data_IF_536366037738
#
_entry.id   IF_536366037738
#
_cell.length_a   1.000
_cell.length_b   1.000
_cell.length_c   1.000
_cell.angle_alpha   90.00
_cell.angle_beta   90.00
_cell.angle_gamma   90.00
#
_symmetry.space_group_name_H-M   'P 1'
#
loop_
_entity.id
_entity.type
_entity.pdbx_description
1 polymer ?
#
# COMPACT_ATOMS: atom_id res chain seq x y z
N UNK A 1 -7.27 6.63 -18.15
CA UNK A 1 -5.80 6.38 -19.00
C UNK A 1 -5.34 5.24 -17.61
N UNK A 2 -4.09 4.95 -19.10
CA UNK A 2 -3.54 3.74 -17.97
C UNK A 2 -1.87 4.49 -17.07
N UNK A 3 -1.61 3.50 -16.55
CA UNK A 3 0.08 3.20 -15.57
C UNK A 3 1.00 3.62 -16.78
N UNK A 4 1.81 4.79 -17.06
CA UNK A 4 3.56 3.96 -17.61
C UNK A 4 3.93 3.25 -17.23
N UNK A 5 4.35 2.81 -17.91
CA UNK A 5 5.36 1.50 -17.48
C UNK A 5 6.46 1.43 -18.18
N UNK A 6 8.25 1.14 -17.36
CA UNK A 6 8.65 0.37 -18.39
C UNK A 6 8.47 -0.90 -19.45
N UNK A 7 9.19 -0.63 -20.27
CA UNK A 7 8.53 -1.76 -21.47
C UNK A 7 9.19 -3.25 -20.80
N UNK A 8 10.16 -3.31 -20.18
CA UNK A 8 10.18 -5.24 -19.95
C UNK A 8 9.72 -5.20 -18.66
N UNK A 9 8.88 -4.37 -17.85
CA UNK A 9 8.61 -4.35 -16.37
C UNK A 9 7.56 -6.06 -16.38
N UNK A 10 7.77 -7.02 -15.58
CA UNK A 10 7.59 -8.43 -15.56
C UNK A 10 5.89 -8.12 -15.14
N UNK A 11 5.23 -7.15 -14.57
CA UNK A 11 3.94 -7.07 -14.26
C UNK A 11 3.46 -6.58 -15.45
N UNK A 12 3.79 -5.95 -16.64
CA UNK A 12 3.01 -5.80 -18.03
C UNK A 12 2.43 -7.18 -18.28
N UNK A 13 3.09 -8.65 -18.80
CA UNK A 13 2.65 -9.63 -19.24
C UNK A 13 1.47 -10.10 -18.41
N UNK A 14 1.73 -10.32 -17.11
CA UNK A 14 0.47 -10.54 -16.26
C UNK A 14 -0.88 -9.62 -16.18
N UNK A 15 -0.46 -8.45 -16.29
CA UNK A 15 -1.71 -7.57 -16.09
C UNK A 15 -2.37 -7.38 -17.86
N UNK A 16 -1.78 -7.31 -18.84
CA UNK A 16 -2.07 -7.73 -20.13
C UNK A 16 -3.02 -9.12 -20.13
N UNK A 17 -3.13 -10.53 -19.42
CA UNK A 17 -3.36 -11.44 -19.28
C UNK A 17 -4.91 -11.18 -18.42
N UNK A 18 -4.77 -10.39 -17.16
CA UNK A 18 -5.96 -10.05 -16.71
C UNK A 18 -6.61 -9.27 -17.33
N UNK A 19 -6.69 -8.33 -18.80
CA UNK A 19 -7.42 -7.67 -19.48
C UNK A 19 -7.48 -6.03 -18.83
N UNK A 20 -6.48 -5.76 -18.38
CA UNK A 20 -5.44 -4.50 -17.49
C UNK A 20 -5.13 -3.94 -18.87
N UNK A 21 -5.32 -2.61 -19.26
CA UNK A 21 -4.73 -1.97 -20.01
C UNK A 21 -3.34 -0.88 -19.24
N UNK A 22 -2.41 -1.72 -19.70
CA UNK A 22 -0.76 -0.39 -19.64
C UNK A 22 -0.33 0.01 -20.51
N UNK A 23 0.28 1.24 -20.05
CA UNK A 23 0.95 2.26 -21.78
C UNK A 23 2.56 1.77 -20.95
N UNK A 24 3.25 1.87 -22.54
CA UNK A 24 4.33 1.94 -22.99
C UNK A 24 4.99 3.70 -22.61
N UNK A 25 6.06 3.91 -22.23
CA UNK A 25 6.60 5.37 -22.53
C UNK A 25 6.53 6.19 -24.04
N UNK A 26 6.90 5.20 -25.14
CA UNK A 26 6.34 5.80 -26.51
C UNK A 26 4.87 6.54 -26.80
N UNK A 27 4.13 5.39 -26.29
CA UNK A 27 2.45 6.42 -26.43
C UNK A 27 2.27 7.01 -25.66
N UNK A 28 2.58 7.30 -24.15
CA UNK A 28 2.85 8.38 -22.89
C UNK A 28 3.50 9.52 -23.30
N UNK A 29 4.40 9.48 -24.08
CA UNK A 29 4.48 10.86 -24.95
C UNK A 29 4.14 11.61 -25.73
N UNK A 30 3.16 10.85 -26.97
CA UNK A 30 2.44 11.08 -27.64
C UNK A 30 1.18 12.23 -27.10
N UNK A 31 0.60 11.99 -26.28
CA UNK A 31 -0.46 12.43 -25.27
C UNK A 31 0.31 13.87 -24.69
N UNK A 32 -0.27 15.16 -24.85
CA UNK A 32 -0.05 16.51 -24.38
C UNK A 32 -1.09 16.34 -23.16
N UNK A 33 -0.45 15.50 -22.24
CA UNK A 33 -1.41 15.60 -20.68
C UNK A 33 -0.05 15.42 -19.95
N UNK A 34 0.21 16.34 -18.80
CA UNK A 34 0.79 15.74 -17.51
C UNK A 34 0.04 14.89 -16.27
N UNK A 35 1.21 13.51 -16.52
CA UNK A 35 0.93 12.41 -15.79
C UNK A 35 1.04 12.77 -14.41
N UNK A 36 0.38 12.56 -13.53
CA UNK A 36 0.71 11.87 -12.36
C UNK A 36 1.67 10.87 -12.03
N UNK A 37 2.77 11.68 -11.13
CA UNK A 37 4.04 11.13 -10.53
C UNK A 37 3.65 10.07 -9.53
N UNK A 38 3.46 9.25 -9.36
CA UNK A 38 3.51 8.34 -8.31
C UNK A 38 4.76 7.72 -8.03
N UNK A 39 5.31 7.70 -6.50
CA UNK A 39 6.51 7.08 -6.32
C UNK A 39 6.41 5.94 -5.56
N UNK A 40 6.54 4.91 -5.43
CA UNK A 40 6.53 3.51 -4.67
C UNK A 40 7.60 3.20 -4.22
N UNK A 41 7.44 2.90 -2.38
CA UNK A 41 8.55 2.81 -1.93
C UNK A 41 8.00 1.08 -1.26
N UNK A 42 8.61 0.41 -1.90
CA UNK A 42 8.63 -0.70 -1.97
C UNK A 42 9.70 -2.00 -1.57
N UNK A 43 8.54 -1.99 0.15
CA UNK A 43 9.66 -2.72 1.51
C UNK A 43 9.23 -4.43 1.73
N UNK A 44 8.74 -5.03 0.75
CA UNK A 44 8.40 -6.31 0.52
C UNK A 44 8.93 -6.68 0.01
N UNK A 45 9.53 -7.92 0.39
CA UNK A 45 10.80 -9.10 -0.16
C UNK A 45 10.48 -9.62 -1.30
N UNK A 46 8.87 -9.83 -2.36
CA UNK A 46 8.65 -10.49 -3.33
C UNK A 46 8.27 -9.71 -4.11
N UNK A 47 9.28 -8.39 -4.53
CA UNK A 47 8.62 -7.21 -5.11
C UNK A 47 8.40 -7.20 -6.32
N UNK A 48 8.39 -8.01 -6.98
CA UNK A 48 7.62 -8.34 -8.59
C UNK A 48 6.47 -8.87 -8.41
N UNK A 49 5.92 -9.43 -7.25
CA UNK A 49 4.82 -9.48 -6.94
C UNK A 49 3.98 -8.42 -6.56
N UNK A 50 4.23 -7.81 -5.24
CA UNK A 50 3.70 -6.43 -4.50
C UNK A 50 4.03 -5.20 -5.90
N UNK A 51 4.74 -4.79 -7.02
CA UNK A 51 4.65 -4.32 -8.04
C UNK A 51 3.22 -4.78 -8.91
N UNK A 52 3.09 -5.52 -8.95
CA UNK A 52 2.26 -6.44 -9.98
C UNK A 52 0.65 -5.68 -9.07
N UNK A 53 0.71 -5.90 -7.69
CA UNK A 53 -0.60 -5.83 -6.85
C UNK A 53 -0.82 -4.58 -6.82
N UNK A 54 0.03 -3.26 -6.81
CA UNK A 54 -0.22 -1.91 -6.75
C UNK A 54 -0.15 -1.40 -8.05
N UNK A 55 0.49 -2.14 -9.22
CA UNK A 55 -0.01 -1.55 -11.01
C UNK A 55 -1.37 -1.87 -10.89
N UNK A 56 -1.59 -2.76 -10.61
CA UNK A 56 -3.36 -3.27 -10.88
C UNK A 56 -4.57 -2.40 -10.41
N UNK A 57 -4.08 -1.86 -9.18
CA UNK A 57 -5.02 -1.40 -8.41
C UNK A 57 -4.56 0.17 -9.05
N UNK A 58 -3.73 0.76 -8.88
CA UNK A 58 -3.14 2.27 -10.01
C UNK A 58 -4.03 2.15 -11.56
N UNK A 59 -3.90 1.16 -12.26
CA UNK A 59 -4.25 1.17 -13.54
C UNK A 59 -6.05 1.48 -13.72
N UNK A 60 -6.72 1.26 -12.78
CA UNK A 60 -7.80 0.77 -12.38
C UNK A 60 -8.67 2.55 -12.36
N UNK A 61 -8.04 3.66 -12.98
CA UNK A 61 -8.51 4.98 -13.19
C UNK A 61 -8.15 5.46 -14.71
N UNK A 62 -9.24 6.59 -14.40
CA UNK A 62 -8.93 7.42 -16.42
C UNK A 62 -7.93 8.05 -16.14
N UNK A 63 -7.09 8.34 -15.17
CA UNK A 63 -5.85 9.66 -14.90
C UNK A 63 -4.59 8.66 -15.48
N UNK A 64 -3.42 9.62 -16.16
CA UNK A 64 -2.28 8.95 -16.99
C UNK A 64 -1.62 8.91 -15.56
N UNK A 65 -1.13 7.77 -15.00
CA UNK A 65 0.32 7.29 -14.23
C UNK A 65 1.49 6.98 -14.72
N UNK A 66 2.39 8.21 -14.35
CA UNK A 66 4.19 7.46 -14.54
C UNK A 66 4.41 7.33 -13.16
N UNK A 67 4.88 5.91 -12.97
CA UNK A 67 5.42 4.78 -11.87
C UNK A 67 7.06 5.34 -11.72
N UNK A 68 7.39 5.22 -10.51
CA UNK A 68 8.61 5.57 -10.08
C UNK A 68 8.64 4.58 -9.10
N UNK A 69 9.51 2.83 -9.28
CA UNK A 69 9.80 2.36 -8.45
C UNK A 69 10.78 2.50 -7.41
N UNK A 70 10.78 2.52 -5.81
CA UNK A 70 12.03 2.61 -4.93
C UNK A 70 11.82 2.02 -3.95
N UNK A 71 13.95 1.60 -3.80
CA UNK A 71 14.04 0.35 -2.32
C UNK A 71 14.85 1.46 -1.68
N UNK A 72 15.13 0.35 -0.56
CA UNK A 72 16.35 0.65 0.26
C UNK A 72 17.60 0.03 0.09
N UNK A 73 18.55 0.63 -0.58
CA UNK A 73 19.95 0.44 -0.77
C UNK A 73 20.39 -0.58 -0.01
N UNK A 74 20.83 -0.41 1.07
CA UNK A 74 21.16 -1.47 2.29
C UNK A 74 20.43 -2.90 2.45
N UNK A 75 19.14 -2.48 2.00
CA UNK A 75 18.20 -3.54 2.45
C UNK A 75 18.49 -4.63 1.14
N UNK A 76 19.03 -5.46 1.03
CA UNK A 76 19.49 -7.11 0.26
C UNK A 76 18.60 -7.75 -0.05
N UNK A 77 17.76 -7.63 -0.73
CA UNK A 77 16.58 -8.63 -1.20
C UNK A 77 16.96 -9.86 -1.64
N UNK A 78 16.91 -10.69 -0.74
CA UNK A 78 16.89 -12.05 -0.84
C UNK A 78 16.34 -12.81 -1.65
N UNK A 79 15.01 -12.13 -2.36
CA UNK A 79 14.09 -12.89 -3.13
C UNK A 79 14.00 -12.26 -4.16
N UNK A 80 14.20 -11.38 -4.72
CA UNK A 80 14.34 -10.34 -5.92
C UNK A 80 15.59 -10.00 -6.41
N UNK A 81 15.74 -10.81 -7.95
CA UNK A 81 16.89 -10.76 -9.11
C UNK A 81 18.02 -9.33 -8.86
N UNK A 82 18.68 -9.39 -8.99
CA UNK A 82 19.87 -7.90 -9.16
C UNK A 82 19.19 -7.18 -9.74
N UNK A 83 19.50 -7.87 -10.79
CA UNK A 83 19.35 -7.34 -12.57
C UNK A 83 17.88 -6.19 -12.44
N UNK A 84 17.29 -7.22 -12.00
CA UNK A 84 15.59 -6.62 -11.96
C UNK A 84 15.27 -5.27 -10.35
N UNK A 85 16.48 -5.33 -9.85
CA UNK A 85 16.42 -3.78 -9.01
C UNK A 85 16.86 -3.00 -9.64
N UNK A 86 17.76 -3.26 -10.18
CA UNK A 86 18.86 -2.42 -11.01
C UNK A 86 18.53 -1.75 -12.68
N UNK A 87 17.42 -2.72 -12.94
CA UNK A 87 16.78 -2.02 -14.32
C UNK A 87 15.42 -1.45 -14.00
N UNK A 88 15.23 -1.25 -12.99
CA UNK A 88 13.48 -0.28 -12.43
C UNK A 88 13.52 0.06 -11.39
N UNK A 89 13.83 -0.53 -10.46
CA UNK A 89 14.09 0.46 -8.83
C UNK A 89 14.96 1.50 -8.55
N UNK A 90 14.91 3.00 -8.33
CA UNK A 90 16.13 3.87 -8.29
C UNK A 90 16.15 3.64 -6.36
N UNK A 91 17.64 4.51 -5.70
CA UNK A 91 17.76 4.63 -4.77
C UNK A 91 17.05 5.67 -4.26
N UNK A 92 16.53 6.39 -3.05
CA UNK A 92 16.47 6.94 -2.19
C UNK A 92 17.08 8.50 -2.71
N UNK A 93 18.50 8.47 -2.93
CA UNK A 93 19.30 9.70 -3.64
C UNK A 93 19.40 10.00 -4.92
N UNK A 94 18.99 9.09 -5.80
CA UNK A 94 17.98 9.29 -7.30
C UNK A 94 17.08 10.13 -7.19
N UNK A 95 16.01 9.82 -6.55
CA UNK A 95 14.92 10.74 -6.33
C UNK A 95 14.22 11.97 -5.33
N UNK A 96 15.54 11.66 -4.46
CA UNK A 96 14.96 12.75 -3.53
C UNK A 96 15.12 14.43 -3.36
N UNK A 97 15.60 14.56 -4.86
CA UNK A 97 15.36 15.87 -5.81
C UNK A 97 14.08 16.25 -6.22
N UNK A 98 13.30 15.43 -6.54
CA UNK A 98 12.26 15.17 -6.99
C UNK A 98 10.92 15.66 -6.20
N UNK A 99 9.98 15.85 -6.84
CA UNK A 99 8.61 16.14 -6.37
C UNK A 99 7.97 15.26 -6.71
N UNK A 100 6.52 14.50 -5.92
CA UNK A 100 5.37 13.54 -7.17
C UNK A 100 4.23 13.76 -6.34
N UNK A 101 3.45 13.56 -7.16
CA UNK A 101 1.94 13.88 -6.79
C UNK A 101 1.41 12.71 -5.66
N UNK A 102 1.83 11.52 -5.33
CA UNK A 102 1.72 10.71 -4.43
C UNK A 102 2.64 9.70 -4.22
N UNK A 103 2.60 9.21 -2.94
CA UNK A 103 3.88 8.39 -2.15
C UNK A 103 2.57 7.41 -1.69
N UNK A 104 3.51 5.83 -2.38
CA UNK A 104 2.57 4.55 -2.01
C UNK A 104 4.14 4.31 -1.13
N UNK A 105 4.12 3.32 0.43
CA UNK A 105 5.23 3.09 0.93
C UNK A 105 4.37 1.65 1.04
N UNK A 106 5.12 0.50 1.00
CA UNK A 106 4.75 -0.96 1.18
C UNK A 106 4.94 -1.28 2.77
N UNK A 107 3.63 -2.15 3.00
CA UNK A 107 4.08 -3.02 4.44
C UNK A 107 6.00 -3.64 3.88
N UNK A 108 6.02 -4.35 5.45
CA UNK A 108 7.53 -4.62 5.49
C UNK A 108 7.81 -6.18 6.30
N UNK A 109 8.53 -6.96 6.34
CA UNK A 109 8.14 -8.41 7.21
C UNK A 109 8.76 -8.19 8.69
N UNK A 110 9.09 -6.98 9.03
CA UNK A 110 9.78 -6.51 10.19
C UNK A 110 9.26 -6.31 11.51
N UNK A 111 7.51 -6.48 11.30
CA UNK A 111 6.83 -6.01 12.45
C UNK A 111 7.07 -6.17 13.65
N UNK A 112 7.51 -7.34 13.97
CA UNK A 112 7.98 -7.69 15.29
C UNK A 112 8.75 -7.14 16.04
N UNK A 113 9.59 -6.57 15.37
CA UNK A 113 10.51 -5.95 15.71
C UNK A 113 10.56 -4.61 16.43
N UNK A 114 11.30 -3.75 17.25
CA UNK A 114 11.09 -2.52 17.77
C UNK A 114 11.40 -1.65 16.16
N UNK A 115 11.15 -0.34 16.46
CA UNK A 115 11.40 0.09 15.42
C UNK A 115 12.28 0.99 14.94
N UNK A 116 13.37 1.32 16.02
CA UNK A 116 14.59 1.47 16.21
C UNK A 116 15.36 0.05 16.28
N UNK A 117 15.17 -1.31 16.22
CA UNK A 117 15.78 -2.25 15.95
C UNK A 117 15.84 -2.68 13.78
N UNK A 118 14.83 -1.86 13.87
CA UNK A 118 14.89 -2.11 11.97
C UNK A 118 16.14 -1.10 11.35
N UNK A 119 16.95 -1.78 10.59
CA UNK A 119 18.35 -1.70 10.44
C UNK A 119 18.14 -0.60 9.38
N UNK A 120 17.05 -0.50 8.39
CA UNK A 120 17.51 0.81 7.76
C UNK A 120 15.61 1.44 8.15
N UNK A 121 15.88 1.69 9.80
CA UNK A 121 15.01 2.43 10.31
C UNK A 121 15.43 3.76 9.95
N UNK A 122 16.38 4.54 10.04
CA UNK A 122 17.04 5.60 9.85
C UNK A 122 16.49 6.12 8.35
N UNK A 123 16.89 5.51 7.56
CA UNK A 123 16.22 5.90 6.03
C UNK A 123 15.04 5.83 5.72
N UNK A 124 14.04 4.98 6.57
CA UNK A 124 12.82 5.53 6.13
C UNK A 124 12.17 6.72 6.92
N UNK A 125 13.15 7.17 8.17
CA UNK A 125 12.49 8.50 9.35
C UNK A 125 12.69 9.57 7.77
N UNK A 126 13.79 9.34 7.18
CA UNK A 126 14.69 10.54 6.30
C UNK A 126 13.65 10.59 4.94
N UNK A 127 13.39 9.67 4.24
CA UNK A 127 11.97 9.48 3.26
C UNK A 127 10.82 10.29 4.02
N UNK A 128 10.46 9.61 5.14
CA UNK A 128 9.19 9.98 5.72
C UNK A 128 9.32 11.66 5.93
N UNK A 129 10.30 11.99 6.42
CA UNK A 129 10.28 13.71 6.60
C UNK A 129 10.67 14.22 5.04
N UNK A 130 10.91 13.72 4.14
CA UNK A 130 11.46 14.18 3.00
C UNK A 130 9.68 14.02 2.53
N UNK A 131 8.76 13.03 2.23
CA UNK A 131 7.44 13.15 1.79
C UNK A 131 6.65 14.41 2.17
N UNK A 132 6.72 14.62 3.08
CA UNK A 132 6.02 15.71 4.10
C UNK A 132 6.23 17.20 3.43
N UNK A 133 7.34 17.51 2.84
CA UNK A 133 7.65 18.43 1.44
C UNK A 133 7.58 18.18 -0.28
N UNK A 134 8.01 17.02 -0.65
CA UNK A 134 7.88 16.45 -1.62
C UNK A 134 7.12 16.17 -2.36
N UNK A 135 5.89 15.45 -1.78
CA UNK A 135 4.92 14.80 -2.24
C UNK A 135 3.25 15.12 -1.61
N UNK A 136 2.43 14.88 -2.52
CA UNK A 136 1.19 15.94 -1.96
C UNK A 136 0.51 15.09 -0.90
N UNK A 137 0.08 13.32 -1.20
CA UNK A 137 -0.49 12.62 -0.70
C UNK A 137 0.44 11.07 -0.71
N UNK A 138 0.34 10.82 0.59
CA UNK A 138 0.98 9.75 0.74
C UNK A 138 -0.26 8.64 1.59
N UNK A 139 0.02 7.02 0.99
CA UNK A 139 -0.38 5.98 1.61
C UNK A 139 0.70 5.42 1.97
N UNK A 140 0.16 5.01 3.17
CA UNK A 140 1.51 4.25 4.00
C UNK A 140 0.67 2.79 4.60
N UNK A 141 0.88 1.77 3.81
CA UNK A 141 -0.01 0.71 4.12
C UNK A 141 0.99 0.05 5.09
N UNK A 142 0.26 -1.50 5.95
CA UNK A 142 0.31 -2.35 7.04
C UNK A 142 1.55 -1.92 8.01
N UNK A 143 2.54 -2.42 7.79
CA UNK A 143 3.71 -1.84 8.64
C UNK A 143 4.05 -0.11 8.49
N UNK A 144 4.23 0.00 7.22
CA UNK A 144 4.64 1.34 7.07
C UNK A 144 3.39 2.07 7.76
N UNK A 145 2.24 1.77 8.06
CA UNK A 145 1.24 2.70 8.73
C UNK A 145 1.45 2.76 10.10
N UNK A 146 2.13 1.76 10.84
CA UNK A 146 2.27 1.90 12.36
C UNK A 146 3.64 2.75 12.13
N UNK A 147 4.50 2.57 11.27
CA UNK A 147 5.81 3.15 11.36
C UNK A 147 5.47 4.59 11.32
N UNK A 148 4.53 5.17 10.20
CA UNK A 148 4.23 6.55 10.17
C UNK A 148 3.60 6.90 11.36
N UNK A 149 2.74 6.49 11.86
CA UNK A 149 1.74 6.49 12.93
C UNK A 149 3.16 7.09 14.29
N UNK A 150 4.05 6.01 14.60
CA UNK A 150 4.62 5.69 15.34
C UNK A 150 6.07 7.42 15.01
N UNK A 151 6.53 7.15 14.37
CA UNK A 151 7.05 8.56 13.37
C UNK A 151 6.96 9.82 13.77
N UNK A 152 6.19 10.00 13.16
CA UNK A 152 4.86 11.54 13.24
C UNK A 152 4.01 11.70 14.39
N UNK A 153 3.70 10.73 15.26
CA UNK A 153 2.41 10.79 16.25
C UNK A 153 3.05 10.15 17.66
N UNK A 154 3.64 9.55 17.59
CA UNK A 154 4.41 8.75 18.68
C UNK A 154 3.78 7.55 18.93
N UNK A 155 2.24 7.38 18.04
CA UNK A 155 1.16 5.90 18.40
C UNK A 155 2.30 4.65 18.21
N UNK A 156 2.26 4.05 19.35
CA UNK A 156 2.88 2.60 19.88
C UNK A 156 2.17 1.64 19.31
N UNK A 157 2.84 0.83 18.09
CA UNK A 157 2.26 -0.88 18.03
C UNK A 157 2.20 -1.52 19.33
N UNK A 158 1.29 -2.20 19.11
CA UNK A 158 1.37 -3.65 20.39
C UNK A 158 1.28 -4.67 19.46
N UNK A 159 1.74 -6.19 20.01
CA UNK A 159 1.69 -7.21 20.12
C UNK A 159 0.36 -7.69 20.06
N UNK A 160 -0.02 -8.44 19.06
CA UNK A 160 -1.25 -9.31 19.20
C UNK A 160 -0.82 -10.30 19.88
N UNK A 161 -1.98 -11.34 20.32
CA UNK A 161 -1.74 -12.50 21.04
C UNK A 161 -1.18 -13.67 19.70
N UNK A 162 -2.55 -13.81 18.74
CA UNK A 162 -2.42 -14.78 17.73
C UNK A 162 -2.10 -13.59 16.08
N UNK A 163 -1.39 -14.04 14.94
CA UNK A 163 -1.62 -13.42 13.84
C UNK A 163 -3.02 -13.09 13.92
N UNK A 164 -3.34 -12.10 13.03
CA UNK A 164 -4.54 -11.71 12.50
C UNK A 164 -3.99 -11.85 10.99
N UNK A 165 -5.48 -12.94 10.62
CA UNK A 165 -4.70 -13.59 9.35
C UNK A 165 -6.19 -13.66 8.70
N UNK A 166 -6.97 -12.89 8.01
CA UNK A 166 -7.95 -13.27 6.83
C UNK A 166 -8.54 -12.52 6.38
N UNK A 167 -9.54 -12.34 6.10
CA UNK A 167 -10.69 -11.20 5.30
C UNK A 167 -12.06 -10.43 5.90
N UNK A 168 -11.74 -9.49 6.78
CA UNK A 168 -12.33 -8.71 7.73
C UNK A 168 -13.42 -8.11 7.03
N UNK A 169 -14.30 -7.47 7.89
CA UNK A 169 -15.55 -6.81 7.27
C UNK A 169 -15.31 -5.72 7.96
N UNK A 170 -15.31 -4.49 7.23
CA UNK A 170 -15.18 -3.12 7.94
C UNK A 170 -16.53 -1.82 7.42
N UNK A 171 -16.64 -1.19 8.52
CA UNK A 171 -17.33 -0.02 8.05
C UNK A 171 -16.52 1.20 8.24
N UNK A 172 -17.03 1.92 7.73
CA UNK A 172 -16.68 3.82 7.51
C UNK A 172 -17.35 4.60 8.83
N UNK A 173 -16.72 5.09 9.68
CA UNK A 173 -16.84 6.20 10.63
C UNK A 173 -17.61 7.36 9.78
N UNK A 174 -17.11 7.58 8.99
CA UNK A 174 -18.14 9.27 8.47
C UNK A 174 -17.85 8.55 6.75
N UNK A 175 -18.93 7.85 5.88
CA UNK A 175 -19.37 7.21 4.66
C UNK A 175 -19.32 8.62 3.83
N UNK A 176 -19.48 9.95 4.20
CA UNK A 176 -19.27 10.74 3.35
C UNK A 176 -18.08 11.53 2.79
N UNK A 177 -17.19 11.00 3.60
CA UNK A 177 -15.78 11.45 3.02
C UNK A 177 -15.59 10.73 1.71
N UNK A 178 -14.51 11.94 0.85
CA UNK A 178 -14.74 11.37 -0.65
C UNK A 178 -13.86 9.73 -0.51
N UNK A 179 -13.10 9.29 0.68
CA UNK A 179 -12.32 8.15 0.45
C UNK A 179 -13.52 6.69 0.49
N UNK A 180 -14.30 7.32 0.50
CA UNK A 180 -14.83 5.99 0.83
C UNK A 180 -16.48 6.08 -0.28
N UNK A 181 -16.42 7.20 -1.30
CA UNK A 181 -17.09 7.14 -2.58
C UNK A 181 -17.55 5.84 -3.08
N UNK A 182 -18.86 5.99 -3.22
CA UNK A 182 -19.11 4.21 -3.90
C UNK A 182 -18.59 2.86 -3.10
N UNK A 183 -18.66 2.87 -1.94
CA UNK A 183 -18.04 1.98 -1.03
C UNK A 183 -19.57 1.57 -0.40
N UNK A 184 -19.91 0.27 -0.46
CA UNK A 184 -20.65 -0.19 0.41
C UNK A 184 -21.27 0.17 1.89
N UNK A 185 -22.04 0.00 2.69
CA UNK A 185 -21.96 0.13 4.18
C UNK A 185 -20.65 -0.35 4.90
N UNK A 186 -20.70 -1.88 4.51
CA UNK A 186 -19.72 -3.03 4.78
C UNK A 186 -18.81 -3.11 3.70
N UNK A 187 -17.55 -3.31 4.31
CA UNK A 187 -16.54 -3.90 2.83
C UNK A 187 -15.56 -4.91 3.06
N UNK A 188 -14.85 -5.57 2.67
CA UNK A 188 -14.28 -6.71 3.38
C UNK A 188 -12.71 -6.25 2.70
N UNK A 189 -11.95 -6.42 3.58
CA UNK A 189 -10.26 -5.84 3.99
C UNK A 189 -9.30 -6.99 4.18
N UNK A 190 -8.38 -7.64 3.65
CA UNK A 190 -7.33 -8.40 3.55
C UNK A 190 -6.26 -7.94 4.96
N UNK A 191 -6.22 -9.29 5.77
CA UNK A 191 -5.34 -8.61 6.97
C UNK A 191 -4.25 -9.62 7.01
N UNK A 192 -2.82 -9.50 7.18
CA UNK A 192 -1.59 -10.30 7.76
C UNK A 192 -0.56 -9.75 8.41
N UNK A 193 -1.08 -9.62 9.71
CA UNK A 193 -0.25 -8.73 10.86
C UNK A 193 0.03 -9.89 11.80
N UNK A 194 0.80 -9.52 12.59
CA UNK A 194 1.40 -9.72 14.13
C UNK A 194 1.46 -8.77 15.21
N UNK A 195 1.37 -7.30 14.42
CA UNK A 195 1.08 -6.03 15.33
C UNK A 195 -0.47 -5.30 14.95
N UNK A 196 -0.72 -4.44 16.35
CA UNK A 196 -1.54 -3.46 15.63
C UNK A 196 -1.46 -2.04 15.99
N UNK A 197 -2.02 -0.94 15.81
CA UNK A 197 -2.08 0.18 16.62
C UNK A 197 -3.78 0.14 16.96
N UNK A 198 -3.97 0.61 18.64
CA UNK A 198 -5.01 0.79 19.04
C UNK A 198 -5.56 1.86 19.01
N UNK A 199 -7.27 1.73 18.97
CA UNK A 199 -7.57 3.00 19.04
C UNK A 199 -7.73 4.19 20.14
N UNK A 200 -7.53 3.49 21.27
CA UNK A 200 -7.07 4.40 22.31
C UNK A 200 -5.88 5.24 22.62
N UNK A 201 -5.07 4.59 21.89
CA UNK A 201 -3.63 5.70 21.45
C UNK A 201 -3.72 6.60 20.01
N UNK A 202 -4.53 6.12 18.97
CA UNK A 202 -4.66 7.10 18.41
C UNK A 202 -6.02 8.59 18.87
N UNK A 203 -6.74 8.09 19.02
CA UNK A 203 -7.42 9.09 20.27
C UNK A 203 -7.12 10.08 20.55
N UNK A 204 -6.27 9.57 21.25
CA UNK A 204 -4.94 10.68 21.93
C UNK A 204 -4.10 11.52 21.19
N UNK A 205 -4.44 11.35 19.71
CA UNK A 205 -3.62 12.17 19.03
C UNK A 205 -4.48 13.18 17.90
N UNK A 206 -4.60 14.35 18.22
CA UNK A 206 -5.72 15.27 17.81
C UNK A 206 -5.73 15.50 16.15
N UNK A 207 -4.26 14.72 15.85
CA UNK A 207 -3.84 15.34 14.47
C UNK A 207 -4.43 14.48 13.52
N UNK A 208 -4.61 13.16 14.15
CA UNK A 208 -4.96 11.81 13.50
C UNK A 208 -6.44 11.64 13.65
N UNK A 209 -7.12 11.16 12.59
CA UNK A 209 -8.30 10.72 12.38
C UNK A 209 -8.88 9.44 12.14
N UNK A 210 -9.26 8.69 12.62
CA UNK A 210 -9.80 7.40 12.64
C UNK A 210 -11.20 7.13 11.27
N UNK A 211 -10.73 6.62 10.14
CA UNK A 211 -11.82 6.86 9.11
C UNK A 211 -12.87 5.53 9.04
N UNK A 212 -12.30 4.34 9.43
CA UNK A 212 -12.86 3.08 9.33
C UNK A 212 -12.09 2.14 10.38
N UNK A 213 -12.40 1.18 10.70
CA UNK A 213 -12.73 0.24 12.02
C UNK A 213 -13.54 -1.19 11.47
N UNK A 214 -12.61 -2.21 12.02
CA UNK A 214 -13.62 -3.60 11.90
C UNK A 214 -13.79 -3.97 13.68
N UNK A 215 -14.53 -4.94 14.16
CA UNK A 215 -14.80 -5.07 15.37
C UNK A 215 -13.88 -6.07 15.14
N UNK A 216 -13.83 -7.01 14.51
CA UNK A 216 -12.77 -8.45 14.70
C UNK A 216 -11.31 -8.31 14.40
N UNK A 217 -10.76 -6.63 13.61
CA UNK A 217 -9.30 -6.25 13.07
C UNK A 217 -9.23 -5.04 13.55
N UNK A 218 -10.38 -4.27 14.57
CA UNK A 218 -9.79 -3.04 15.27
C UNK A 218 -9.64 -1.95 13.73
N UNK A 219 -8.59 -0.61 13.88
CA UNK A 219 -8.85 0.13 13.04
C UNK A 219 -7.97 -0.10 11.35
N UNK A 220 -8.67 0.13 10.32
CA UNK A 220 -7.97 0.03 9.12
C UNK A 220 -7.87 1.19 8.68
N UNK A 221 -7.93 2.48 8.52
CA UNK A 221 -7.95 3.77 7.94
C UNK A 221 -8.16 4.29 9.00
N UNK A 222 -6.90 5.26 8.99
CA UNK A 222 -6.09 6.67 9.68
C UNK A 222 -5.88 7.79 8.66
N UNK A 223 -6.27 8.77 9.18
CA UNK A 223 -5.98 10.35 8.55
C UNK A 223 -5.43 10.94 8.88
N UNK A 224 -4.27 11.56 8.76
CA UNK A 224 -4.06 13.14 9.12
C UNK A 224 -3.26 14.31 7.47
N UNK A 225 -3.36 15.41 8.06
CA UNK A 225 -2.97 16.69 7.35
C UNK A 225 -4.15 17.00 6.64
N UNK A 226 -5.19 16.55 6.62
CA UNK A 226 -6.54 16.83 5.62
C UNK A 226 -6.27 15.74 4.16
N UNK A 227 -5.87 14.45 4.45
CA UNK A 227 -5.61 13.79 3.38
C UNK A 227 -4.18 13.42 3.14
N UNK A 228 -3.41 14.32 3.24
CA UNK A 228 -1.89 14.60 2.99
C UNK A 228 -1.54 12.48 3.22
N UNK A 229 -1.74 12.42 4.36
CA UNK A 229 -1.31 11.08 5.25
C UNK A 229 -2.70 10.13 5.32
N UNK A 230 -2.03 8.50 4.93
CA UNK A 230 -3.25 7.91 5.17
C UNK A 230 -2.45 6.83 5.37
N UNK A 231 -3.08 6.02 6.45
CA UNK A 231 -2.48 4.94 7.62
C UNK A 231 -3.13 3.53 7.26
N UNK A 232 -2.55 3.02 6.32
CA UNK A 232 -3.97 1.68 5.94
C UNK A 232 -3.02 0.58 6.62
N UNK A 233 -3.77 -0.19 7.63
CA UNK A 233 -3.21 -1.26 8.41
C UNK A 233 -3.47 -2.56 7.51
N UNK A 234 -4.70 -2.68 6.52
CA UNK A 234 -4.69 -3.76 5.46
C UNK A 234 -4.28 -3.76 4.62
N UNK A 235 -4.47 -4.77 4.00
CA UNK A 235 -3.75 -5.53 2.57
C UNK A 235 -4.74 -5.00 1.31
N UNK A 236 -5.59 -3.85 0.78
CA UNK A 236 -6.37 -3.76 -0.19
C UNK A 236 -5.89 -4.12 -1.42
N UNK A 237 -4.34 -4.02 -2.04
CA UNK A 237 -3.52 -4.58 -2.26
C UNK A 237 -3.45 -6.28 -2.95
N UNK A 238 -3.45 -6.96 -1.90
CA UNK A 238 -3.19 -7.92 -2.38
C UNK A 238 -4.26 -9.33 -3.22
N UNK A 239 -3.23 -9.95 -4.22
CA UNK A 239 -4.08 -10.58 -5.06
C UNK A 239 -4.81 -11.88 -4.14
N UNK A 240 -5.73 -12.26 -5.27
CA UNK A 240 -6.59 -13.62 -4.73
C UNK A 240 -5.60 -14.38 -3.86
N UNK A 241 -4.51 -14.76 -4.43
CA UNK A 241 -3.91 -15.94 -3.73
C UNK A 241 -3.08 -15.92 -2.92
N UNK A 242 -2.70 -14.51 -2.31
CA UNK A 242 -1.84 -13.59 -1.67
C UNK A 242 -1.73 -14.68 -0.37
N UNK A 243 -3.21 -14.48 0.74
CA UNK A 243 -2.88 -15.09 1.63
C UNK A 243 -3.37 -16.82 1.92
N UNK A 244 -3.40 -17.59 0.83
CA UNK A 244 -3.22 -18.96 0.61
C UNK A 244 -1.81 -18.85 0.32
N UNK A 245 -1.13 -18.47 -0.50
CA UNK A 245 0.34 -18.43 -0.38
C UNK A 245 1.18 -18.35 0.99
N UNK A 246 0.84 -17.51 1.55
CA UNK A 246 1.41 -16.96 2.99
C UNK A 246 0.91 -18.58 4.02
N UNK A 247 -0.47 -18.77 3.58
CA UNK A 247 -0.60 -19.71 4.72
C UNK A 247 0.23 -21.68 4.38
N UNK A 248 0.44 -21.89 2.92
CA UNK A 248 1.10 -23.08 2.30
C UNK A 248 2.46 -22.87 2.52
N UNK A 249 3.01 -21.70 2.72
CA UNK A 249 4.88 -20.95 3.06
C UNK A 249 4.70 -21.55 3.97
N UNK A 250 3.99 -21.08 5.77
CA UNK A 250 3.81 -21.06 6.74
C UNK A 250 3.79 -22.31 7.34
N UNK A 251 2.64 -23.34 6.90
CA UNK A 251 2.79 -24.29 6.87
C UNK A 251 3.81 -25.77 6.63
N UNK A 252 4.20 -24.98 5.57
CA UNK A 252 5.47 -26.14 5.33
C UNK A 252 7.01 -25.92 5.86
N UNK A 253 7.08 -24.93 6.58
CA UNK A 253 7.86 -24.25 7.64
C UNK A 253 7.43 -24.92 8.73
N UNK A 254 6.58 -25.62 8.92
CA UNK A 254 6.24 -25.83 10.59
C UNK A 254 5.77 -24.93 11.44
N UNK A 255 5.58 -24.05 11.17
CA UNK A 255 4.88 -23.21 11.53
C UNK A 255 3.66 -23.32 12.14
N UNK A 256 2.76 -22.99 13.78
CA UNK A 256 1.36 -22.76 13.99
C UNK A 256 0.89 -21.48 13.49
N UNK A 257 0.37 -22.02 12.13
CA UNK A 257 -0.71 -21.02 11.70
C UNK A 257 -2.36 -21.39 11.52
N UNK A 258 -2.96 -20.57 11.67
CA UNK A 258 -4.64 -20.81 11.32
C UNK A 258 -5.04 -20.53 10.19
N UNK A 259 -5.57 -20.69 9.62
CA UNK A 259 -6.57 -20.77 8.58
C UNK A 259 -6.88 -19.21 8.37
N UNK A 260 -6.67 -18.70 7.26
CA UNK A 260 -7.13 -17.63 6.93
C UNK A 260 -8.34 -17.12 7.21
N UNK A 261 -9.15 -16.76 8.13
CA UNK A 261 -10.41 -16.19 8.43
C UNK A 261 -11.03 -16.14 6.88
N UNK A 262 -12.54 -16.03 6.88
CA UNK A 262 -13.40 -15.61 5.79
C UNK A 262 -12.58 -15.82 4.16
N UNK A 263 -11.99 -16.94 4.29
CA UNK A 263 -10.92 -16.49 3.39
C UNK A 263 -11.18 -17.63 2.25
N UNK A 264 -11.12 -19.34 2.39
CA UNK A 264 -11.21 -19.98 1.60
C UNK A 264 -12.88 -20.25 1.74
N UNK A 265 -13.49 -21.07 0.43
CA UNK A 265 -15.02 -21.71 0.50
C UNK A 265 -15.11 -22.84 1.62
N UNK A 266 -16.08 -22.95 2.12
CA UNK A 266 -16.34 -23.63 3.77
C UNK A 266 -15.14 -23.92 4.42
N UNK A 267 -14.70 -23.22 4.46
CA UNK A 267 -13.18 -23.01 5.57
C UNK A 267 -12.11 -24.07 4.94
N UNK A 268 -12.06 -24.48 3.38
CA UNK A 268 -11.39 -25.59 3.23
C UNK A 268 -10.09 -25.29 2.31
N UNK A 269 -8.93 -25.57 3.08
CA UNK A 269 -8.02 -24.68 2.35
C UNK A 269 -7.49 -25.86 0.50
N UNK A 270 -8.49 -26.44 0.15
CA UNK A 270 -8.42 -27.34 -1.17
C UNK A 270 -9.16 -26.47 -2.15
N UNK A 271 -10.07 -25.36 -1.47
CA UNK A 271 -11.49 -24.71 -2.12
C UNK A 271 -10.51 -23.82 -2.64
N UNK A 272 -11.19 -23.20 -3.57
CA UNK A 272 -10.42 -21.45 -3.96
C UNK A 272 -10.68 -20.53 -3.30
N UNK A 273 -10.47 -19.32 -3.02
CA UNK A 273 -10.72 -18.40 -2.34
C UNK A 273 -11.35 -17.67 -2.50
N UNK A 274 -12.31 -16.96 -1.59
CA UNK A 274 -13.65 -16.16 -2.33
C UNK A 274 -12.99 -14.68 -2.29
N UNK A 275 -12.85 -14.09 -2.85
CA UNK A 275 -12.14 -12.81 -3.29
C UNK A 275 -13.57 -11.52 -3.08
N UNK A 276 -13.70 -10.94 -1.71
CA UNK A 276 -14.68 -10.03 -1.30
C UNK A 276 -13.95 -8.26 -1.03
N UNK A 277 -12.77 -8.01 -1.32
CA UNK A 277 -12.40 -7.04 -1.66
C UNK A 277 -11.92 -6.42 -2.77
N UNK A 278 -11.85 -7.11 -3.93
CA UNK A 278 -11.72 -6.07 -5.49
C UNK A 278 -12.13 -5.32 -5.64
N UNK A 279 -13.52 -4.65 -5.47
CA UNK A 279 -13.90 -3.68 -5.66
C UNK A 279 -14.20 -2.45 -5.05
N UNK A 280 -13.68 -2.83 -3.19
CA UNK A 280 -13.49 -2.31 -2.65
C UNK A 280 -11.97 -0.91 -2.61
N UNK A 281 -11.12 -2.45 -2.82
CA UNK A 281 -9.75 -1.83 -3.03
C UNK A 281 -9.81 -1.17 -4.32
N UNK A 282 -10.07 -1.31 -5.36
CA UNK A 282 -10.15 -0.66 -6.27
C UNK A 282 -10.67 1.15 -6.50
N UNK A 283 -12.19 1.10 -5.44
CA UNK A 283 -12.65 2.32 -4.96
C UNK A 283 -11.53 2.99 -4.51
N UNK A 284 -11.03 2.47 -3.65
CA UNK A 284 -10.65 2.48 -2.76
C UNK A 284 -8.51 4.14 -3.18
N UNK A 285 -8.33 3.02 -3.77
CA UNK A 285 -7.07 3.31 -4.69
C UNK A 285 -7.32 4.53 -5.50
N UNK A 286 -8.76 4.39 -6.03
CA UNK A 286 -9.14 5.40 -7.48
C UNK A 286 -9.98 6.84 -7.01
N UNK A 287 -10.27 6.74 -5.45
CA UNK A 287 -10.81 7.73 -4.60
C UNK A 287 -9.19 8.47 -4.01
N UNK A 288 -8.52 8.13 -3.54
CA UNK A 288 -7.07 8.77 -3.28
C UNK A 288 -6.39 9.25 -4.61
N UNK A 289 -6.59 8.87 -5.54
CA UNK A 289 -5.51 9.10 -6.56
C UNK A 289 -6.79 10.29 -7.20
N UNK A 290 -7.85 10.67 -7.08
CA UNK A 290 -8.64 11.58 -8.36
C UNK A 290 -9.04 12.52 -6.66
N UNK A 291 -9.18 12.31 -5.43
CA UNK A 291 -9.41 13.31 -4.35
C UNK A 291 -8.56 14.03 -3.70
N UNK A 292 -7.49 13.23 -3.29
CA UNK A 292 -6.23 13.32 -2.22
C UNK A 292 -4.82 13.83 -3.03
N UNK A 293 -5.30 12.96 -4.34
CA UNK A 293 -3.86 13.48 -5.48
C UNK A 293 -4.04 14.35 -6.24
N UNK A 294 -4.95 14.26 -7.36
CA UNK A 294 -5.35 14.90 -8.21
C UNK A 294 -5.41 15.98 -8.35
N UNK A 295 -6.89 16.26 -7.11
CA UNK A 295 -7.41 17.63 -7.57
C UNK A 295 -6.49 18.42 -6.03
N UNK A 296 -5.44 17.82 -5.26
CA UNK A 296 -4.78 18.50 -4.16
C UNK A 296 -3.72 18.98 -4.25
N UNK A 297 -2.83 17.92 -5.88
CA UNK A 297 -1.79 18.33 -6.58
C UNK A 297 -1.78 19.95 -7.19
N UNK A 298 -0.70 20.81 -6.57
CA UNK A 298 -0.17 21.78 -7.65
C UNK A 298 -0.30 21.67 -9.34
N UNK A 299 -0.93 22.61 -9.99
CA UNK A 299 -0.42 22.22 -11.59
C UNK A 299 0.86 22.23 -11.54
N UNK A 300 2.04 23.09 -11.30
CA UNK A 300 2.75 22.79 -11.56
C UNK A 300 3.49 21.90 -9.88
N UNK A 301 4.47 21.14 -10.33
CA UNK A 301 4.37 19.96 -9.41
C UNK A 301 5.27 20.75 -8.89
N UNK A 302 6.48 21.68 -8.80
CA UNK A 302 7.74 22.22 -8.13
C UNK A 302 6.57 23.24 -6.87
N UNK A 303 5.23 23.54 -6.93
CA UNK A 303 4.94 24.33 -5.98
C UNK A 303 4.01 23.44 -4.79
N UNK A 304 4.49 22.70 -4.44
CA UNK A 304 4.38 21.47 -3.47
C UNK A 304 5.18 22.01 -2.41
N UNK A 305 4.38 22.03 -1.23
CA UNK A 305 5.21 22.35 0.45
C UNK A 305 4.84 21.66 1.54
#
# INVERSE_FOLDING_TARGET
MPVTLPANLPAIELLKKENIFVMDDLRASSQDIRPLKILVLNLMPLKITTETDIVRLLSNTPLQIELTLMHIKEHNSKNTPIEHLLEFYNDFDEVKGQNFDGLIVTGAPVEQLPFEEVTYWAQIQEIFNWARHHVTSTLYICWAAQAGLYHFYGVPKHPLEQKMFGVFKHTANDPTLPIFRGLDDEFYVPHSRHTEVRREDLEKVSEVTILSESEDSGVYIAMARDGREFFITGHSEYAPETLDTEYKRDVAKGLSIELPQNYYRNDDPNEQPIVRWRSHANLLFSNWLNYYVYQETPFDIREIK
#
